data_IF_541225244842
#
_entry.id   IF_541225244842
#
_cell.length_a   1.000
_cell.length_b   1.000
_cell.length_c   1.000
_cell.angle_alpha   90.00
_cell.angle_beta   90.00
_cell.angle_gamma   90.00
#
_symmetry.space_group_name_H-M   'P 1'
#
loop_
_entity.id
_entity.type
_entity.pdbx_description
1 polymer ?
#
# COMPACT_ATOMS: atom_id res chain seq x y z
N UNK A 1 -6.89 25.40 20.63
CA UNK A 1 -7.15 25.14 19.42
C UNK A 1 -7.11 23.87 19.51
N UNK A 2 -8.74 23.32 19.02
CA UNK A 2 -9.46 22.00 18.66
C UNK A 2 -8.89 21.42 17.27
N UNK A 3 -7.81 20.39 17.28
CA UNK A 3 -7.86 19.93 16.09
C UNK A 3 -8.79 18.74 15.96
N UNK A 4 -9.99 18.74 14.77
CA UNK A 4 -10.75 17.62 14.40
C UNK A 4 -10.08 16.94 13.02
N UNK A 5 -10.28 15.74 14.07
CA UNK A 5 -9.97 14.86 12.39
C UNK A 5 -10.71 14.19 12.12
N UNK A 6 -10.78 13.75 10.81
CA UNK A 6 -11.95 12.80 10.24
C UNK A 6 -10.82 12.13 8.99
N UNK A 7 -11.94 10.79 9.23
CA UNK A 7 -10.97 9.59 8.73
C UNK A 7 -11.76 9.23 7.81
N UNK A 8 -12.44 8.88 6.37
CA UNK A 8 -12.96 9.18 5.46
C UNK A 8 -12.58 8.69 4.29
N UNK A 9 -13.27 7.78 3.09
CA UNK A 9 -12.95 7.33 1.99
C UNK A 9 -12.77 8.22 0.98
N UNK A 10 -11.63 8.20 -0.03
CA UNK A 10 -11.33 9.43 -0.97
C UNK A 10 -13.21 9.94 -1.23
N UNK A 11 -14.03 9.21 -1.93
CA UNK A 11 -15.27 9.81 -2.28
C UNK A 11 -16.29 10.57 -1.34
N UNK A 12 -15.74 10.28 -0.09
CA UNK A 12 -16.18 10.50 0.50
C UNK A 12 -15.95 11.94 1.43
N UNK A 13 -14.78 12.31 1.11
CA UNK A 13 -13.91 13.17 1.42
C UNK A 13 -13.98 14.10 0.46
N UNK A 14 -14.23 13.82 -0.77
CA UNK A 14 -14.24 14.99 -2.22
C UNK A 14 -15.84 15.48 -1.54
N UNK A 15 -16.87 14.85 -1.52
CA UNK A 15 -18.22 15.42 -1.26
C UNK A 15 -18.28 16.02 -0.39
N UNK A 16 -17.22 15.78 1.09
CA UNK A 16 -17.42 16.48 2.02
C UNK A 16 -16.90 17.68 1.89
N UNK A 17 -15.44 17.97 0.81
CA UNK A 17 -14.65 18.97 0.54
C UNK A 17 -15.65 19.94 -0.28
N UNK A 18 -16.69 19.22 -1.32
CA UNK A 18 -17.68 20.05 -1.84
C UNK A 18 -18.49 20.79 -1.44
N UNK A 19 -19.33 20.61 -0.38
CA UNK A 19 -20.32 20.48 0.47
C UNK A 19 -19.76 22.15 1.09
N UNK A 20 -20.18 23.23 1.43
CA UNK A 20 -20.04 24.21 2.52
C UNK A 20 -19.73 24.16 4.23
N UNK A 21 -19.01 22.89 4.29
CA UNK A 21 -19.17 22.46 6.15
C UNK A 21 -17.34 22.14 5.61
N UNK A 22 -16.46 22.25 3.81
CA UNK A 22 -15.19 22.94 3.73
C UNK A 22 -14.48 23.53 5.12
N UNK A 23 -15.26 25.23 5.33
CA UNK A 23 -14.84 25.67 5.92
C UNK A 23 -13.59 25.34 7.13
N UNK A 24 -14.02 24.59 7.67
CA UNK A 24 -13.04 23.88 8.78
C UNK A 24 -12.02 22.80 8.41
N UNK A 25 -11.70 22.67 7.51
CA UNK A 25 -10.94 21.42 7.44
C UNK A 25 -8.87 22.45 7.00
N UNK A 26 -7.83 22.22 8.08
CA UNK A 26 -6.35 22.91 7.88
C UNK A 26 -6.07 21.74 7.15
N UNK A 27 -6.17 20.41 6.99
CA UNK A 27 -4.87 19.31 6.58
C UNK A 27 -5.95 17.94 5.91
N UNK A 28 -5.38 17.81 5.19
CA UNK A 28 -5.82 16.72 4.04
C UNK A 28 -4.68 15.66 4.14
N UNK A 29 -4.80 14.41 4.85
CA UNK A 29 -4.04 13.29 4.56
C UNK A 29 -4.82 12.27 3.61
N UNK A 30 -4.49 12.09 3.08
CA UNK A 30 -4.42 10.76 1.61
C UNK A 30 -3.27 10.19 1.36
N UNK A 31 -3.36 9.28 0.81
CA UNK A 31 -2.78 8.04 -0.61
C UNK A 31 -3.08 8.38 -1.50
N UNK A 32 -4.06 9.03 -2.14
CA UNK A 32 -4.72 9.03 -3.71
C UNK A 32 -4.17 10.36 -4.14
N UNK A 33 -3.26 10.26 -5.15
CA UNK A 33 -2.83 10.92 -5.82
C UNK A 33 -3.86 11.65 -6.73
N UNK A 34 -4.82 11.23 -7.21
CA UNK A 34 -6.31 11.49 -7.97
C UNK A 34 -6.84 13.03 -6.78
N UNK A 35 -7.18 12.32 -6.15
CA UNK A 35 -7.84 12.93 -4.93
C UNK A 35 -7.14 14.57 -5.04
N UNK A 36 -5.87 14.58 -4.58
CA UNK A 36 -5.41 16.03 -4.32
C UNK A 36 -5.19 16.55 -5.73
N UNK A 37 -5.01 16.04 -7.00
CA UNK A 37 -5.08 16.23 -7.72
C UNK A 37 -6.12 16.93 -8.34
N UNK A 38 -7.23 16.49 -8.29
CA UNK A 38 -8.26 16.99 -8.34
C UNK A 38 -9.07 18.08 -7.56
N UNK A 39 -8.34 18.27 -6.09
CA UNK A 39 -8.64 19.26 -5.22
C UNK A 39 -7.50 20.53 -5.40
N UNK A 40 -6.68 20.41 -6.24
CA UNK A 40 -6.23 21.18 -6.65
C UNK A 40 -6.24 21.71 -7.93
N UNK A 41 -6.78 20.97 -8.81
CA UNK A 41 -7.43 21.52 -10.57
C UNK A 41 -9.02 22.33 -9.65
N UNK A 42 -9.17 22.34 -8.34
CA UNK A 42 -10.40 23.06 -8.19
C UNK A 42 -10.12 24.06 -6.68
N UNK A 43 -9.05 24.50 -7.04
CA UNK A 43 -8.62 25.88 -5.96
C UNK A 43 -8.97 25.53 -4.57
N UNK A 44 -8.66 24.16 -4.18
CA UNK A 44 -9.26 23.45 -2.70
C UNK A 44 -8.11 23.47 -1.96
N UNK A 45 -7.14 23.57 -2.19
CA UNK A 45 -5.57 23.01 -1.71
C UNK A 45 -4.72 24.36 -1.93
N UNK A 46 -4.39 24.76 -0.82
CA UNK A 46 -3.31 25.90 -0.26
C UNK A 46 -2.10 25.76 -1.06
N UNK A 47 -0.97 26.60 -1.70
CA UNK A 47 0.30 26.59 -2.02
C UNK A 47 1.11 26.07 -0.35
N UNK A 48 1.88 25.24 -0.97
CA UNK A 48 3.29 24.44 0.07
C UNK A 48 4.18 24.86 -0.60
N UNK A 49 5.22 25.44 -0.16
CA UNK A 49 6.65 25.85 -0.44
C UNK A 49 7.36 25.22 0.65
N UNK A 50 7.18 24.66 1.73
CA UNK A 50 7.77 24.78 2.93
C UNK A 50 8.51 22.98 2.98
N UNK A 51 7.75 22.20 1.70
CA UNK A 51 8.31 20.65 1.81
C UNK A 51 9.54 20.42 1.16
N UNK A 52 10.66 19.64 2.73
CA UNK A 52 11.83 19.37 2.46
C UNK A 52 12.31 18.73 1.01
N UNK A 53 13.52 19.18 0.51
CA UNK A 53 13.46 18.54 -0.76
C UNK A 53 13.45 16.96 -0.99
N UNK A 54 13.77 15.83 -0.26
CA UNK A 54 13.07 14.63 -0.21
C UNK A 54 11.70 14.33 -0.34
N UNK A 55 11.13 15.13 0.57
CA UNK A 55 9.62 14.71 0.29
C UNK A 55 9.41 15.02 -1.27
N UNK A 56 9.70 16.47 -1.95
CA UNK A 56 9.56 16.41 -3.12
C UNK A 56 9.54 15.93 -4.53
N UNK A 57 10.54 15.03 -3.83
CA UNK A 57 11.24 14.00 -5.04
C UNK A 57 10.34 12.47 -5.10
N UNK A 58 9.63 12.58 -3.71
CA UNK A 58 8.47 11.34 -3.51
C UNK A 58 7.11 11.76 -4.38
N UNK A 59 6.88 13.13 -4.63
CA UNK A 59 5.53 13.84 -4.39
C UNK A 59 5.35 13.92 -6.15
N UNK A 60 4.41 13.44 -7.11
CA UNK A 60 4.18 13.55 -8.33
C UNK A 60 4.40 15.39 -9.06
N UNK A 61 4.77 15.48 -9.95
CA UNK A 61 5.18 16.67 -10.27
C UNK A 61 3.60 17.44 -10.65
N UNK A 62 2.83 16.67 -11.07
CA UNK A 62 1.12 17.22 -10.72
C UNK A 62 0.47 17.83 -9.88
N UNK A 63 1.03 17.04 -8.04
CA UNK A 63 0.52 17.58 -7.42
C UNK A 63 1.22 18.46 -6.18
N UNK A 64 2.77 18.23 -6.90
CA UNK A 64 3.68 19.06 -6.12
C UNK A 64 3.95 20.31 -5.15
N UNK A 65 2.90 21.35 -5.79
CA UNK A 65 2.93 22.97 -5.85
C UNK A 65 1.82 22.88 -4.42
N UNK A 66 1.55 21.86 -3.76
CA UNK A 66 0.19 21.78 -2.75
C UNK A 66 0.12 21.12 -1.78
N UNK A 67 0.83 19.78 -2.60
CA UNK A 67 0.85 18.36 -1.38
C UNK A 67 2.46 18.25 -0.82
N UNK A 68 2.93 17.49 0.09
CA UNK A 68 4.08 17.02 1.02
C UNK A 68 3.99 15.52 1.05
N UNK A 69 5.02 14.70 1.08
CA UNK A 69 4.73 13.07 1.52
C UNK A 69 5.68 13.46 2.76
N UNK A 70 4.39 12.70 3.55
CA UNK A 70 5.01 12.75 5.05
C UNK A 70 5.17 11.32 5.89
N UNK A 71 4.82 10.31 4.39
CA UNK A 71 4.98 8.91 5.05
C UNK A 71 4.60 7.96 3.76
N UNK A 72 5.86 7.27 3.51
CA UNK A 72 5.95 6.36 2.57
C UNK A 72 5.83 4.70 3.22
N UNK A 73 5.26 4.01 2.43
CA UNK A 73 4.50 2.51 3.07
C UNK A 73 4.93 1.89 1.75
N UNK A 74 5.90 0.79 2.28
CA UNK A 74 5.84 -0.49 1.35
C UNK A 74 5.61 -1.78 1.86
N UNK A 75 5.54 -2.06 0.71
CA UNK A 75 4.92 -3.72 1.15
C UNK A 75 6.13 -4.94 0.59
N UNK A 76 6.55 -6.29 0.95
CA UNK A 76 7.62 -6.93 0.47
C UNK A 76 7.45 -8.15 1.17
N UNK A 77 8.12 -9.19 0.99
CA UNK A 77 8.11 -10.17 1.49
C UNK A 77 8.83 -10.74 3.02
N UNK A 78 8.04 -11.47 3.82
CA UNK A 78 8.79 -11.86 5.26
C UNK A 78 9.72 -13.21 5.06
N UNK A 79 10.79 -13.32 5.06
CA UNK A 79 11.09 -14.48 4.89
C UNK A 79 11.59 -14.82 6.45
N UNK A 80 11.21 -16.42 6.37
CA UNK A 80 12.09 -17.31 7.43
C UNK A 80 13.08 -17.60 6.93
N UNK A 81 14.05 -17.74 7.26
CA UNK A 81 15.50 -18.09 6.78
C UNK A 81 16.06 -19.77 7.42
N UNK A 82 15.20 -19.86 8.71
CA UNK A 82 15.71 -21.63 9.20
C UNK A 82 14.49 -22.48 8.64
N UNK A 83 13.46 -22.08 8.36
CA UNK A 83 12.47 -22.56 7.61
C UNK A 83 13.02 -23.22 6.21
N UNK A 84 13.49 -22.31 5.20
CA UNK A 84 13.77 -22.08 4.28
C UNK A 84 15.03 -23.02 4.14
N UNK A 85 16.03 -22.86 4.89
CA UNK A 85 17.31 -23.74 5.32
C UNK A 85 16.96 -25.27 5.38
N UNK A 86 15.97 -25.33 6.28
CA UNK A 86 15.85 -27.09 6.77
C UNK A 86 15.10 -27.18 5.53
N UNK A 87 14.28 -27.03 4.78
CA UNK A 87 13.42 -27.24 3.68
C UNK A 87 14.36 -26.87 2.07
N UNK A 88 15.69 -26.69 2.64
CA UNK A 88 16.79 -26.38 1.46
C UNK A 88 16.41 -25.66 0.15
N UNK A 89 15.50 -24.84 0.21
CA UNK A 89 14.99 -23.70 -0.16
C UNK A 89 16.26 -22.37 -0.23
N UNK A 90 16.06 -22.17 -1.75
CA UNK A 90 16.74 -20.65 -1.60
C UNK A 90 15.64 -19.33 -1.05
N UNK A 91 16.28 -18.42 -0.81
CA UNK A 91 15.49 -17.51 0.10
C UNK A 91 15.45 -16.61 -1.52
N UNK A 92 14.09 -16.61 -2.07
CA UNK A 92 13.13 -15.21 -2.92
C UNK A 92 13.76 -13.80 -3.25
N UNK A 93 14.83 -12.96 -4.13
CA UNK A 93 14.94 -12.32 -4.61
C UNK A 93 13.63 -11.00 -4.80
N UNK A 94 12.56 -12.01 -5.57
CA UNK A 94 11.47 -10.80 -5.57
C UNK A 94 9.94 -11.69 -5.52
N UNK A 95 9.15 -10.97 -5.99
CA UNK A 95 7.74 -11.58 -6.16
C UNK A 95 7.75 -12.94 -7.48
N UNK A 96 8.58 -12.78 -8.53
CA UNK A 96 8.59 -13.88 -9.74
C UNK A 96 9.25 -15.10 -8.95
N UNK A 97 10.23 -15.04 -8.35
CA UNK A 97 10.54 -15.94 -7.19
C UNK A 97 9.49 -17.15 -6.86
N UNK A 98 8.72 -16.23 -6.15
CA UNK A 98 7.55 -17.38 -5.45
C UNK A 98 6.59 -17.91 -6.58
N UNK A 99 6.69 -17.64 -7.59
CA UNK A 99 5.89 -19.22 -8.94
C UNK A 99 6.62 -19.92 -8.97
N UNK A 100 7.79 -20.09 -8.56
CA UNK A 100 8.90 -21.43 -8.97
C UNK A 100 7.95 -22.54 -7.89
N UNK A 101 7.70 -23.67 -8.48
CA UNK A 101 6.84 -24.49 -7.49
C UNK A 101 7.55 -25.20 -6.46
N UNK A 102 8.99 -25.03 -6.56
CA UNK A 102 10.28 -25.02 -5.22
C UNK A 102 9.51 -24.65 -4.10
N UNK A 103 8.47 -23.31 -4.28
CA UNK A 103 7.81 -23.28 -2.88
C UNK A 103 6.21 -23.56 -2.46
N UNK A 104 5.91 -24.47 -2.89
CA UNK A 104 4.88 -24.98 -3.18
C UNK A 104 4.81 -25.53 -1.12
N UNK A 105 3.48 -25.12 -0.76
CA UNK A 105 3.29 -25.38 0.79
C UNK A 105 3.86 -24.63 1.64
N UNK A 106 5.32 -23.64 1.08
CA UNK A 106 5.79 -22.47 2.08
C UNK A 106 5.77 -21.39 2.26
N UNK A 107 4.27 -21.10 0.77
CA UNK A 107 4.27 -19.21 0.95
C UNK A 107 2.26 -19.36 1.77
N UNK A 108 2.71 -18.02 2.62
CA UNK A 108 1.29 -17.82 3.16
C UNK A 108 0.76 -16.34 2.58
N UNK A 109 -0.36 -16.01 2.68
CA UNK A 109 -1.10 -14.66 2.24
C UNK A 109 -2.44 -14.79 3.29
N UNK A 110 -2.61 -13.87 3.67
CA UNK A 110 -3.64 -13.55 4.25
C UNK A 110 -4.79 -13.14 3.25
N UNK A 111 -5.89 -13.46 3.66
CA UNK A 111 -7.41 -13.64 2.52
C UNK A 111 -7.52 -11.86 1.90
N UNK A 112 -7.23 -11.17 1.13
CA UNK A 112 -7.01 -9.81 0.39
C UNK A 112 -8.57 -8.70 0.75
N UNK A 113 -9.81 -9.65 1.19
CA UNK A 113 -10.72 -8.73 1.54
C UNK A 113 -10.98 -9.01 3.02
N UNK A 114 -9.94 -9.50 4.00
CA UNK A 114 -10.23 -9.79 4.94
C UNK A 114 -9.36 -8.75 5.86
N UNK A 115 -7.75 -7.69 4.60
CA UNK A 115 -6.76 -7.20 5.14
C UNK A 115 -6.94 -6.01 3.89
N UNK A 116 -6.59 -4.51 4.32
CA UNK A 116 -6.51 -3.62 3.94
C UNK A 116 -5.02 -3.42 3.73
N UNK A 117 -4.35 -4.20 4.18
CA UNK A 117 -2.65 -3.91 4.08
C UNK A 117 -2.43 -5.17 2.99
N UNK A 118 -2.82 -6.08 2.66
CA UNK A 118 -3.14 -7.02 1.84
C UNK A 118 -3.67 -6.51 0.65
N UNK A 119 -4.84 -5.40 0.77
CA UNK A 119 -5.37 -4.67 -0.60
C UNK A 119 -4.39 -4.01 -1.28
N UNK A 120 -3.89 -3.32 -0.48
CA UNK A 120 -2.57 -2.35 -1.13
C UNK A 120 -1.61 -2.95 -1.43
N UNK A 121 -1.01 -4.15 -1.06
CA UNK A 121 0.17 -4.61 -1.37
C UNK A 121 -0.21 -4.87 -3.06
N UNK A 122 -1.15 -5.61 -3.39
CA UNK A 122 -1.86 -6.25 -4.41
C UNK A 122 -1.88 -5.23 -5.44
N UNK A 123 -2.39 -3.99 -4.91
CA UNK A 123 -2.59 -2.79 -5.80
C UNK A 123 -0.94 -2.43 -5.94
N UNK A 124 0.01 -2.42 -5.32
CA UNK A 124 1.36 -1.82 -5.32
C UNK A 124 2.17 -2.57 -6.29
N UNK A 125 1.88 -3.66 -6.53
CA UNK A 125 2.42 -4.78 -6.99
C UNK A 125 1.99 -4.62 -8.71
N UNK A 126 0.69 -4.56 -9.07
CA UNK A 126 -0.43 -4.29 -10.11
C UNK A 126 0.45 -2.82 -10.69
N UNK A 127 0.83 -1.80 -10.07
CA UNK A 127 1.58 -0.30 -10.71
C UNK A 127 2.70 -0.98 -11.31
N UNK A 128 3.50 -1.60 -10.21
CA UNK A 128 4.70 -1.68 -10.40
C UNK A 128 5.16 -3.18 -11.47
N UNK A 129 4.41 -4.25 -11.91
CA UNK A 129 4.38 -5.20 -12.92
C UNK A 129 3.57 -4.89 -14.19
N UNK A 130 2.36 -3.88 -13.85
CA UNK A 130 1.52 -3.89 -15.27
C UNK A 130 0.84 -4.84 -14.73
N UNK A 131 -0.86 -4.84 -15.32
CA UNK A 131 -2.12 -5.32 -14.76
C UNK A 131 -2.05 -7.39 -15.66
N UNK A 132 -1.49 -7.70 -16.64
CA UNK A 132 -1.35 -8.98 -17.22
C UNK A 132 -0.71 -9.76 -16.23
N UNK A 133 1.15 -8.65 -15.99
CA UNK A 133 2.29 -9.82 -15.50
C UNK A 133 1.88 -10.38 -13.92
N UNK A 134 1.19 -8.58 -13.31
CA UNK A 134 0.71 -8.62 -12.09
C UNK A 134 -0.07 -9.46 -11.17
N UNK A 135 -1.29 -9.40 -11.88
CA UNK A 135 -2.09 -10.72 -12.06
C UNK A 135 -1.71 -12.06 -12.00
N UNK A 136 -1.16 -12.49 -12.93
CA UNK A 136 -0.25 -13.93 -13.09
C UNK A 136 0.82 -14.32 -12.14
N UNK A 137 1.72 -13.34 -11.86
CA UNK A 137 2.79 -13.53 -10.27
C UNK A 137 1.72 -13.88 -9.11
N UNK A 138 0.77 -13.09 -9.04
CA UNK A 138 -0.30 -12.94 -7.35
C UNK A 138 -1.21 -14.78 -7.86
N UNK A 139 -1.82 -15.19 -9.23
CA UNK A 139 -2.34 -16.40 -9.06
C UNK A 139 -1.64 -17.12 -8.95
N UNK A 140 0.03 -17.28 -9.88
CA UNK A 140 0.70 -18.02 -9.92
C UNK A 140 1.33 -18.58 -8.29
N UNK A 141 1.38 -17.33 -7.36
CA UNK A 141 2.12 -17.54 -5.96
C UNK A 141 1.25 -18.31 -5.31
N UNK A 142 -0.27 -17.82 -4.98
CA UNK A 142 -1.45 -18.25 -4.89
C UNK A 142 -1.42 -19.60 -4.47
N UNK A 143 -1.37 -20.14 -5.90
CA UNK A 143 -1.78 -21.58 -5.84
C UNK A 143 -0.57 -21.98 -5.15
N UNK A 144 0.85 -21.69 -4.62
CA UNK A 144 1.84 -22.42 -3.74
C UNK A 144 1.13 -22.41 -2.31
N UNK A 145 0.45 -21.23 -1.78
CA UNK A 145 -0.10 -21.69 -0.39
C UNK A 145 -0.47 -22.74 0.17
N UNK A 146 0.27 -22.89 0.95
CA UNK A 146 -0.13 -24.51 2.37
C UNK A 146 -1.04 -24.30 3.00
N UNK A 147 -2.23 -25.50 3.15
CA UNK A 147 -2.77 -24.78 4.21
C UNK A 147 -2.69 -25.27 5.97
N UNK A 148 -1.21 -25.83 5.88
CA UNK A 148 -1.12 -26.22 7.84
C UNK A 148 -0.10 -25.44 8.10
N UNK A 149 -0.03 -24.17 7.62
CA UNK A 149 1.11 -23.24 8.65
C UNK A 149 0.27 -22.71 9.49
N UNK A 150 -1.11 -22.61 9.78
CA UNK A 150 -1.28 -22.60 11.31
C UNK A 150 -1.49 -23.29 12.02
N UNK A 151 -0.71 -23.89 13.60
CA UNK A 151 -0.63 -23.22 14.20
C UNK A 151 0.64 -23.57 15.24
N UNK A 152 1.64 -22.62 15.09
CA UNK A 152 3.19 -22.41 16.13
C UNK A 152 3.19 -21.07 17.19
N UNK A 153 3.06 -20.35 15.84
CA UNK A 153 3.68 -18.84 16.19
C UNK A 153 2.19 -18.24 17.15
N UNK A 154 1.55 -18.54 17.91
CA UNK A 154 0.74 -18.41 18.83
C UNK A 154 0.35 -19.00 20.20
N UNK A 155 0.99 -19.87 20.17
CA UNK A 155 1.06 -20.58 21.83
C UNK A 155 2.60 -20.67 22.20
N UNK A 156 2.70 -19.51 23.25
CA UNK A 156 3.96 -19.76 24.08
C UNK A 156 4.84 -18.26 24.25
N UNK A 157 4.49 -17.68 25.78
CA UNK A 157 4.86 -16.42 26.02
C UNK A 157 3.23 -15.49 26.80
#
# INVERSE_FOLDING_TARGET
MMIRTLNRTSASLEQLLDTANAENVDLVLTSSPMLLQHLQEHQKLAPFSGAPAASQRLVPESIRATSVAVAMSGFGLLINRSALTTRHLPAPADWDDLTDPRYQGALLMSSPSRSDTNHLMVESLLQQKGWLKGWQTLLASAGKSGDDFIPQLWRGG
#
